data_IF_747665205345
#
_entry.id   IF_747665205345
#
_cell.length_a   1.000
_cell.length_b   1.000
_cell.length_c   1.000
_cell.angle_alpha   90.00
_cell.angle_beta   90.00
_cell.angle_gamma   90.00
#
_symmetry.space_group_name_H-M   'P 1'
#
loop_
_entity.id
_entity.type
_entity.pdbx_description
1 polymer ?
#
# COMPACT_ATOMS: atom_id res chain seq x y z
N UNK A 1 -7.80 -13.89 -24.64
CA UNK A 1 -6.54 -14.98 -24.53
C UNK A 1 -6.08 -14.65 -22.95
N UNK A 2 -6.23 -16.13 -22.54
CA UNK A 2 -5.85 -15.60 -20.64
C UNK A 2 -4.52 -15.85 -20.28
N UNK A 3 -3.34 -14.31 -20.30
CA UNK A 3 -2.53 -14.22 -20.38
C UNK A 3 -2.09 -14.61 -18.36
N UNK A 4 -2.72 -15.06 -18.34
CA UNK A 4 -2.77 -15.30 -16.89
C UNK A 4 -2.62 -17.12 -16.47
N UNK A 5 -2.37 -18.10 -17.67
CA UNK A 5 -2.28 -19.05 -17.34
C UNK A 5 -1.31 -19.66 -17.52
N UNK A 6 -0.08 -18.92 -17.51
CA UNK A 6 1.68 -19.15 -17.88
C UNK A 6 2.52 -18.51 -16.66
N UNK A 7 2.08 -17.72 -16.11
CA UNK A 7 2.52 -17.36 -14.75
C UNK A 7 3.59 -18.53 -14.85
N UNK A 8 4.77 -18.82 -14.80
CA UNK A 8 5.51 -19.82 -14.11
C UNK A 8 5.62 -20.47 -12.35
N UNK A 9 5.36 -21.72 -12.54
CA UNK A 9 4.62 -22.10 -11.34
C UNK A 9 6.00 -21.95 -10.26
N UNK A 10 6.86 -21.46 -10.55
CA UNK A 10 8.01 -21.55 -9.63
C UNK A 10 7.68 -20.00 -8.95
N UNK A 11 6.71 -19.32 -9.73
CA UNK A 11 6.39 -17.61 -9.23
C UNK A 11 4.94 -17.98 -8.57
N UNK A 12 4.67 -19.20 -8.39
CA UNK A 12 3.14 -19.50 -7.81
C UNK A 12 3.53 -20.00 -6.34
N UNK A 13 4.39 -19.29 -5.52
CA UNK A 13 4.43 -19.07 -4.45
C UNK A 13 3.17 -19.23 -3.53
N UNK A 14 2.92 -20.43 -3.32
CA UNK A 14 1.65 -20.98 -2.21
C UNK A 14 1.95 -20.17 -0.45
N UNK A 15 1.29 -19.63 -0.69
CA UNK A 15 1.48 -18.63 0.77
C UNK A 15 1.53 -19.68 2.05
N UNK A 16 1.72 -20.85 1.52
CA UNK A 16 2.21 -21.75 2.93
C UNK A 16 3.95 -21.78 3.01
N UNK A 17 4.45 -21.70 1.65
CA UNK A 17 5.72 -22.13 1.67
C UNK A 17 7.00 -20.81 1.91
N UNK A 18 6.15 -19.70 2.86
CA UNK A 18 7.32 -18.26 2.33
C UNK A 18 7.83 -18.35 3.61
N UNK A 19 8.39 -19.65 4.35
CA UNK A 19 9.06 -19.55 5.75
C UNK A 19 10.97 -19.06 5.79
N UNK A 20 11.22 -19.56 4.13
CA UNK A 20 12.75 -20.44 3.68
C UNK A 20 13.35 -19.26 2.74
N UNK A 21 12.31 -18.89 1.72
CA UNK A 21 12.37 -18.16 0.39
C UNK A 21 13.62 -16.47 1.00
N UNK A 22 14.21 -16.18 0.10
CA UNK A 22 15.83 -15.17 0.32
C UNK A 22 14.40 -13.78 0.28
N UNK A 23 15.13 -12.63 0.53
CA UNK A 23 14.31 -11.89 0.91
C UNK A 23 14.07 -10.93 -0.60
N UNK A 24 15.18 -11.22 -1.74
CA UNK A 24 14.55 -10.60 -2.55
C UNK A 24 13.67 -10.96 -3.61
N UNK A 25 13.10 -12.37 -3.16
CA UNK A 25 12.08 -13.11 -3.99
C UNK A 25 10.53 -12.12 -3.51
N UNK A 26 10.57 -11.65 -2.46
CA UNK A 26 9.39 -11.05 -2.01
C UNK A 26 9.66 -9.42 -2.82
N UNK A 27 10.48 -8.96 -2.89
CA UNK A 27 11.03 -7.47 -3.51
C UNK A 27 10.61 -7.74 -5.11
N UNK A 28 11.21 -8.76 -5.56
CA UNK A 28 10.51 -9.13 -7.10
C UNK A 28 9.39 -8.97 -7.35
N UNK A 29 8.33 -9.77 -6.23
CA UNK A 29 6.76 -10.30 -6.34
C UNK A 29 6.61 -8.90 -6.62
N UNK A 30 6.59 -7.97 -4.90
CA UNK A 30 6.13 -7.08 -5.11
C UNK A 30 5.95 -6.16 -6.08
N UNK A 31 7.86 -5.75 -6.95
CA UNK A 31 7.45 -5.41 -8.69
C UNK A 31 6.36 -5.91 -9.21
N UNK A 32 6.37 -7.10 -9.36
CA UNK A 32 5.61 -7.57 -10.07
C UNK A 32 4.32 -6.98 -10.22
N UNK A 33 3.89 -7.19 -8.82
CA UNK A 33 2.16 -7.11 -8.26
C UNK A 33 2.15 -5.46 -8.63
N UNK A 34 3.00 -4.60 -7.97
CA UNK A 34 2.66 -3.28 -8.28
C UNK A 34 3.05 -2.61 -9.91
N UNK A 35 3.65 -3.76 -10.98
CA UNK A 35 3.16 -3.00 -12.28
C UNK A 35 2.16 -2.50 -12.72
N UNK A 36 0.36 -3.61 -12.28
CA UNK A 36 -0.08 -3.33 -13.23
C UNK A 36 -0.98 -1.56 -12.57
N UNK A 37 -0.97 -1.02 -11.23
CA UNK A 37 -1.08 -0.25 -11.06
C UNK A 37 -0.12 0.83 -11.82
N UNK A 38 0.70 0.62 -11.88
CA UNK A 38 2.01 1.83 -13.00
C UNK A 38 1.46 2.26 -14.29
N UNK A 39 1.46 0.50 -14.36
CA UNK A 39 1.16 0.74 -16.43
C UNK A 39 -0.39 0.63 -17.04
N UNK A 40 -1.51 0.77 -15.72
CA UNK A 40 -2.85 0.47 -16.38
C UNK A 40 -3.04 2.27 -15.97
N UNK A 41 -2.70 2.83 -15.05
CA UNK A 41 -3.04 4.53 -14.73
C UNK A 41 -3.14 5.33 -15.93
N UNK A 42 -2.35 5.32 -17.41
CA UNK A 42 -2.44 6.15 -18.35
C UNK A 42 -3.36 5.82 -19.04
N UNK A 43 -4.26 4.85 -19.01
CA UNK A 43 -5.77 3.80 -19.67
C UNK A 43 -6.67 4.07 -18.91
N UNK A 44 -6.92 4.96 -17.65
CA UNK A 44 -7.82 5.10 -17.14
C UNK A 44 -8.64 6.48 -18.02
N UNK A 45 -8.35 7.31 -17.96
CA UNK A 45 -9.09 8.93 -19.21
C UNK A 45 -9.15 8.40 -20.26
N UNK A 46 -8.63 7.09 -21.11
CA UNK A 46 -9.25 6.57 -22.36
C UNK A 46 -9.67 5.87 -23.09
N UNK A 47 -10.30 5.16 -21.82
CA UNK A 47 -11.10 3.82 -21.86
C UNK A 47 -12.65 4.28 -21.27
N UNK A 48 -13.66 3.29 -22.21
CA UNK A 48 -15.20 3.19 -21.94
C UNK A 48 -15.40 2.59 -20.16
N UNK A 49 -16.18 3.34 -19.66
CA UNK A 49 -16.77 3.10 -18.33
C UNK A 49 -16.49 1.32 -17.83
N UNK A 50 -16.97 0.65 -19.13
CA UNK A 50 -16.90 -0.97 -18.60
C UNK A 50 -15.35 -1.13 -18.71
N UNK A 51 -14.28 -0.56 -18.88
CA UNK A 51 -12.92 -1.00 -19.12
C UNK A 51 -12.24 -0.49 -17.97
N UNK A 52 -12.72 0.79 -18.08
CA UNK A 52 -12.40 1.35 -16.16
C UNK A 52 -12.49 0.50 -15.64
N UNK A 53 -13.61 -0.16 -15.50
CA UNK A 53 -14.33 -0.68 -13.93
C UNK A 53 -13.24 -2.35 -14.07
N UNK A 54 -12.88 -2.71 -14.77
CA UNK A 54 -11.68 -3.59 -14.99
C UNK A 54 -10.61 -3.49 -15.19
N UNK A 55 -9.86 -1.90 -15.12
CA UNK A 55 -8.88 -1.57 -15.28
C UNK A 55 -8.50 -1.73 -13.47
N UNK A 56 -9.68 -0.71 -13.30
CA UNK A 56 -9.67 -0.07 -11.49
C UNK A 56 -9.48 -1.92 -10.74
N UNK A 57 -10.54 -2.90 -11.18
CA UNK A 57 -10.92 -3.78 -10.34
C UNK A 57 -9.28 -4.62 -10.26
N UNK A 58 -8.24 -4.84 -11.23
CA UNK A 58 -6.87 -5.42 -10.94
C UNK A 58 -6.31 -4.33 -10.61
N UNK A 59 -6.36 -2.78 -10.66
CA UNK A 59 -5.41 -2.40 -9.96
C UNK A 59 -5.58 -2.50 -8.08
N UNK A 60 -6.57 -2.73 -7.79
CA UNK A 60 -7.49 -2.94 -6.41
C UNK A 60 -6.68 -4.10 -6.41
N UNK A 61 -6.79 -5.22 -6.77
CA UNK A 61 -6.56 -6.63 -7.07
C UNK A 61 -4.97 -6.79 -6.54
N UNK A 62 -3.86 -5.68 -7.58
CA UNK A 62 -2.53 -5.84 -7.48
C UNK A 62 -2.42 -4.75 -5.96
N UNK A 63 -3.13 -3.88 -5.32
CA UNK A 63 -2.75 -3.47 -4.19
C UNK A 63 -2.99 -4.26 -2.88
N UNK A 64 -4.09 -5.67 -2.93
CA UNK A 64 -4.15 -6.23 -1.83
C UNK A 64 -3.27 -7.24 -1.81
N UNK A 65 -2.92 -7.50 -2.95
CA UNK A 65 -1.74 -8.74 -3.25
C UNK A 65 -0.15 -7.79 -2.94
N UNK A 66 -0.28 -6.79 -3.19
CA UNK A 66 0.88 -6.52 -2.63
C UNK A 66 0.98 -5.91 -1.04
N UNK A 67 -0.06 -5.72 -0.02
CA UNK A 67 0.39 -5.93 0.86
C UNK A 67 0.42 -6.74 1.51
N UNK A 68 -0.28 -8.21 1.05
CA UNK A 68 -0.72 -9.46 1.48
C UNK A 68 0.69 -9.67 1.58
N UNK A 69 1.90 -9.31 0.32
CA UNK A 69 3.32 -9.79 0.11
C UNK A 69 3.74 -8.67 1.33
N UNK A 70 3.73 -7.75 1.66
CA UNK A 70 4.68 -6.92 2.63
C UNK A 70 4.17 -7.19 3.88
N UNK A 71 3.28 -7.96 4.07
CA UNK A 71 2.61 -8.34 6.00
C UNK A 71 2.91 -9.94 5.95
N UNK A 72 3.16 -10.69 4.87
CA UNK A 72 4.30 -11.73 5.43
C UNK A 72 5.72 -11.81 5.05
N UNK A 73 6.39 -10.81 4.44
CA UNK A 73 7.29 -10.13 4.50
C UNK A 73 7.50 -9.61 5.96
N UNK A 74 6.92 -9.29 6.63
CA UNK A 74 7.30 -8.55 7.83
C UNK A 74 7.08 -9.61 8.91
N UNK A 75 6.12 -10.42 8.56
CA UNK A 75 6.59 -11.59 9.55
C UNK A 75 8.24 -12.61 9.76
N UNK A 76 8.59 -12.64 8.68
CA UNK A 76 9.53 -13.31 8.82
C UNK A 76 11.20 -12.14 8.29
N UNK A 77 10.85 -11.18 8.41
CA UNK A 77 12.05 -10.13 8.42
C UNK A 77 12.00 -8.81 8.54
N UNK A 78 13.11 -7.99 8.91
CA UNK A 78 12.49 -6.49 9.55
C UNK A 78 12.04 -5.62 8.35
N UNK A 79 11.21 -4.95 8.06
CA UNK A 79 11.07 -4.18 7.27
C UNK A 79 12.21 -3.07 7.26
N UNK A 80 13.25 -2.72 8.18
CA UNK A 80 14.28 -1.99 8.35
C UNK A 80 15.29 -2.27 6.84
N UNK A 81 15.25 -3.25 6.36
CA UNK A 81 16.27 -4.25 5.45
C UNK A 81 15.64 -4.08 3.90
N UNK A 82 14.67 -3.64 3.84
CA UNK A 82 13.91 -3.22 2.82
C UNK A 82 14.58 -1.95 2.02
N UNK A 83 14.99 -2.87 0.30
CA UNK A 83 15.36 -1.42 -0.39
C UNK A 83 14.36 -0.09 0.02
N UNK A 84 14.35 1.35 -0.56
CA UNK A 84 13.88 2.13 -0.79
C UNK A 84 12.70 2.02 -1.52
N UNK A 85 12.82 1.44 -2.56
CA UNK A 85 12.34 1.28 -4.01
C UNK A 85 10.66 0.49 -2.74
N UNK A 86 10.84 -0.02 -2.17
CA UNK A 86 9.65 -0.92 -1.53
C UNK A 86 8.58 0.11 -0.74
N UNK A 87 9.42 1.38 -0.68
CA UNK A 87 8.14 2.34 -0.14
C UNK A 87 7.60 2.98 -1.05
N UNK A 88 8.11 3.31 -2.37
CA UNK A 88 7.34 3.45 -3.40
C UNK A 88 6.19 2.56 -3.79
N UNK A 89 6.77 1.14 -3.59
CA UNK A 89 5.27 0.14 -3.72
C UNK A 89 4.17 0.80 -2.67
N UNK A 90 4.29 0.88 -1.44
CA UNK A 90 3.34 0.24 -0.50
C UNK A 90 2.47 1.39 -0.75
N UNK A 91 3.21 2.52 -1.21
CA UNK A 91 2.54 4.24 -1.34
C UNK A 91 1.74 4.08 -3.05
N UNK A 92 2.22 3.59 -3.72
CA UNK A 92 0.94 3.19 -5.05
C UNK A 92 0.25 1.89 -4.30
N UNK A 93 0.49 0.99 -3.79
CA UNK A 93 -0.59 0.13 -3.57
C UNK A 93 -1.90 0.78 -2.49
N UNK A 94 -1.38 1.72 -1.40
CA UNK A 94 -1.91 2.44 -0.01
C UNK A 94 -2.89 3.59 -1.12
N UNK A 95 -2.30 4.41 -1.92
CA UNK A 95 -3.84 5.23 -2.87
C UNK A 95 -4.56 4.79 -3.73
N UNK A 96 -4.73 3.78 -3.88
CA UNK A 96 -5.73 2.54 -4.40
C UNK A 96 -6.43 1.95 -3.24
N UNK A 97 -5.98 1.45 -2.08
CA UNK A 97 -6.81 1.19 -0.82
C UNK A 97 -7.78 2.45 -0.52
N UNK A 98 -6.89 3.48 -0.66
CA UNK A 98 -7.51 4.73 0.43
C UNK A 98 -8.78 4.78 -0.94
N UNK A 99 -8.63 5.10 -1.96
CA UNK A 99 -9.98 5.37 -3.06
C UNK A 99 -10.71 4.19 -3.32
N UNK A 100 -10.25 2.67 -2.62
CA UNK A 100 -11.38 2.16 -2.53
C UNK A 100 -12.44 2.35 -0.78
N UNK A 101 -11.34 2.47 0.06
CA UNK A 101 -12.17 3.21 0.70
C UNK A 101 -13.00 4.40 1.12
N UNK A 102 -12.90 4.78 0.14
CA UNK A 102 -14.79 5.55 -0.24
C UNK A 102 -15.52 5.58 -0.96
N UNK A 103 -15.77 3.66 -1.05
CA UNK A 103 -16.70 2.76 -1.76
C UNK A 103 -17.98 3.01 -0.62
N UNK A 104 -19.23 3.23 -1.07
CA UNK A 104 -19.99 2.60 -0.16
C UNK A 104 -20.29 1.22 0.38
N UNK A 105 -19.72 0.58 -0.35
CA UNK A 105 -19.83 -1.12 0.33
C UNK A 105 -18.95 -1.17 1.40
N UNK A 106 -19.86 -1.24 2.51
CA UNK A 106 -18.88 -1.25 3.83
C UNK A 106 -17.78 -2.52 4.34
N UNK A 107 -17.77 -3.58 3.12
CA UNK A 107 -17.28 -4.44 3.36
C UNK A 107 -16.20 -4.06 2.45
N UNK A 108 -16.25 -4.00 1.66
CA UNK A 108 -14.69 -3.37 0.81
C UNK A 108 -13.94 -2.07 1.22
N UNK A 109 -14.82 -1.37 2.31
CA UNK A 109 -14.35 -0.18 2.83
C UNK A 109 -13.18 -0.71 4.32
N UNK A 110 -14.19 -1.65 4.60
CA UNK A 110 -13.55 -2.08 5.98
C UNK A 110 -12.28 -2.93 5.72
N UNK A 111 -11.94 -3.66 4.63
CA UNK A 111 -11.25 -4.76 3.89
C UNK A 111 -9.96 -3.76 3.34
N UNK A 112 -10.08 -2.51 2.93
CA UNK A 112 -9.24 -1.26 2.41
C UNK A 112 -8.75 -1.18 4.01
N UNK A 113 -9.18 -0.69 4.47
CA UNK A 113 -9.10 -0.06 5.86
C UNK A 113 -7.90 -0.83 7.04
N UNK A 114 -8.41 -2.17 7.16
CA UNK A 114 -7.20 -3.17 7.81
C UNK A 114 -6.08 -3.54 6.83
N UNK A 115 -5.92 -3.46 5.20
CA UNK A 115 -4.96 -3.14 4.97
C UNK A 115 -4.17 -1.95 4.37
N UNK A 116 -4.44 -0.90 4.98
CA UNK A 116 -4.10 0.48 4.53
C UNK A 116 -3.08 0.53 6.70
N UNK A 117 -4.22 0.15 7.38
CA UNK A 117 -3.34 0.13 8.83
C UNK A 117 -2.02 -1.06 8.76
N UNK A 118 -1.81 -2.22 7.88
CA UNK A 118 -0.43 -3.11 7.52
C UNK A 118 0.09 -1.97 6.84
N UNK A 119 0.01 -1.31 5.88
CA UNK A 119 0.78 -0.21 5.32
C UNK A 119 1.46 0.35 5.76
N UNK A 120 0.61 1.76 6.44
CA UNK A 120 1.20 2.69 7.23
C UNK A 120 2.14 2.06 8.61
N UNK A 121 1.84 0.88 9.25
CA UNK A 121 2.39 0.27 10.27
C UNK A 121 3.86 -0.37 10.05
N UNK A 122 3.72 -0.80 7.95
CA UNK A 122 5.42 -1.01 7.22
C UNK A 122 6.04 0.33 7.39
N UNK A 123 5.16 1.32 6.40
CA UNK A 123 6.20 2.52 6.73
C UNK A 123 6.39 2.72 7.77
N UNK A 124 5.67 3.35 8.76
CA UNK A 124 6.98 3.47 10.18
C UNK A 124 8.02 2.79 10.81
N UNK A 125 7.89 1.67 10.41
CA UNK A 125 8.82 0.38 10.61
C UNK A 125 10.21 0.95 9.67
N UNK A 126 9.84 1.08 8.31
CA UNK A 126 10.78 1.53 7.48
C UNK A 126 11.46 2.98 7.42
N UNK A 127 10.42 3.89 8.45
CA UNK A 127 11.59 4.82 8.85
C UNK A 127 12.74 5.16 9.37
N UNK A 128 12.76 3.98 10.38
CA UNK A 128 14.46 3.36 11.05
C UNK A 128 15.97 3.90 9.80
N UNK A 129 15.64 3.31 8.33
CA UNK A 129 16.02 3.44 7.30
C UNK A 129 15.91 4.32 6.40
N UNK A 130 14.66 4.74 6.07
CA UNK A 130 14.48 5.71 4.76
C UNK A 130 13.28 6.38 5.70
N UNK A 131 14.11 7.18 6.87
CA UNK A 131 13.30 8.45 6.94
C UNK A 131 12.64 9.58 6.47
N UNK A 132 13.01 9.99 5.52
CA UNK A 132 12.58 11.04 4.73
C UNK A 132 11.75 10.09 3.86
N UNK A 133 12.06 9.44 3.32
CA UNK A 133 11.10 8.69 2.48
C UNK A 133 9.79 8.05 2.95
N UNK A 134 9.81 7.60 4.19
CA UNK A 134 8.46 6.88 4.58
C UNK A 134 7.90 7.74 5.39
N UNK A 135 8.31 9.08 6.05
CA UNK A 135 7.81 10.22 6.54
C UNK A 135 6.70 11.00 5.30
N UNK A 136 7.61 11.17 4.89
CA UNK A 136 7.13 11.93 3.51
C UNK A 136 5.59 11.00 2.51
N UNK A 137 6.15 10.19 2.53
CA UNK A 137 4.77 8.83 2.46
C UNK A 137 3.84 8.72 3.00
N UNK A 138 3.87 8.79 4.28
CA UNK A 138 2.52 8.55 5.49
C UNK A 138 2.13 10.22 5.40
N UNK A 139 2.41 11.07 5.49
CA UNK A 139 2.11 12.30 5.12
C UNK A 139 1.33 12.63 4.06
N UNK A 140 2.06 12.73 3.34
CA UNK A 140 1.37 12.15 1.69
C UNK A 140 -0.10 11.31 1.60
N UNK A 141 0.22 10.32 2.47
CA UNK A 141 -1.10 9.44 2.14
C UNK A 141 -1.89 10.25 3.50
N UNK A 142 -1.74 10.44 4.59
CA UNK A 142 -2.67 11.37 5.39
C UNK A 142 -3.85 12.51 4.55
N UNK A 143 -2.76 13.20 4.26
CA UNK A 143 -3.32 14.50 3.30
C UNK A 143 -3.89 13.39 2.44
N UNK A 144 -3.63 12.75 1.57
CA UNK A 144 -4.80 12.13 0.28
C UNK A 144 -5.99 11.76 1.26
N UNK A 145 -5.86 10.84 2.29
CA UNK A 145 -7.36 10.25 3.00
C UNK A 145 -7.84 11.43 3.62
N UNK A 146 -7.23 12.83 3.74
CA UNK A 146 -8.12 13.89 4.53
C UNK A 146 -8.78 14.17 3.05
N UNK A 147 -8.11 14.61 2.29
CA UNK A 147 -8.85 15.18 1.02
C UNK A 147 -10.21 14.66 0.36
N UNK A 148 -10.17 13.08 0.48
CA UNK A 148 -10.81 12.26 -0.06
C UNK A 148 -12.17 11.55 0.99
N UNK A 149 -11.40 12.52 2.49
CA UNK A 149 -13.13 12.24 3.45
C UNK A 149 -13.25 10.68 3.95
N UNK A 150 -12.08 9.96 4.06
CA UNK A 150 -11.47 8.82 4.37
C UNK A 150 -10.98 9.07 5.61
N UNK A 151 -10.85 9.72 6.37
CA UNK A 151 -10.03 9.48 7.23
C UNK A 151 -10.52 8.71 8.64
N UNK A 152 -11.90 7.68 8.43
CA UNK A 152 -12.27 6.98 9.55
C UNK A 152 -11.72 5.88 9.06
N UNK A 153 -10.94 5.53 7.61
CA UNK A 153 -10.33 4.57 7.48
C UNK A 153 -9.11 4.33 8.25
N UNK A 154 -8.37 5.32 8.11
CA UNK A 154 -7.39 5.25 8.73
C UNK A 154 -7.01 4.94 10.44
N UNK A 155 -6.28 4.43 10.89
CA UNK A 155 -6.28 3.87 12.87
C UNK A 155 -5.86 5.22 13.21
N UNK A 156 -6.37 5.78 14.44
CA UNK A 156 -6.19 6.76 15.07
C UNK A 156 -5.03 7.40 15.59
N UNK A 157 -4.10 6.74 15.34
CA UNK A 157 -2.98 7.43 15.16
C UNK A 157 -2.23 7.94 13.82
N UNK A 158 -2.99 7.51 12.82
CA UNK A 158 -2.79 8.38 11.73
C UNK A 158 -3.79 9.30 11.31
N UNK A 159 -4.72 9.30 12.00
CA UNK A 159 -5.58 10.57 11.59
C UNK A 159 -5.82 11.49 11.83
N UNK A 160 -4.86 12.25 12.71
CA UNK A 160 -4.24 13.47 13.21
C UNK A 160 -3.25 13.71 12.04
N UNK A 161 -4.28 15.09 11.49
CA UNK A 161 -3.21 15.55 10.35
C UNK A 161 -1.74 16.01 10.90
N UNK A 162 -0.98 15.91 9.92
CA UNK A 162 0.57 16.87 9.94
C UNK A 162 0.24 17.90 10.99
N UNK A 163 -0.10 19.04 10.67
CA UNK A 163 -0.63 20.15 11.02
C UNK A 163 -0.67 19.90 12.64
N UNK A 164 -1.81 18.79 12.93
CA UNK A 164 -1.99 18.61 14.41
C UNK A 164 -0.68 18.51 15.20
N UNK A 165 0.35 17.55 14.75
CA UNK A 165 1.47 16.69 15.10
C UNK A 165 2.01 17.94 15.17
N UNK A 166 2.44 18.79 14.30
CA UNK A 166 3.17 20.04 14.24
C UNK A 166 3.27 21.04 15.91
N UNK A 167 1.75 20.84 15.97
CA UNK A 167 0.90 21.65 16.87
C UNK A 167 1.62 21.50 17.98
N UNK A 168 1.36 19.87 18.44
CA UNK A 168 1.41 19.22 19.79
C UNK A 168 3.04 19.70 20.22
N UNK A 169 3.61 19.27 18.38
CA UNK A 169 5.50 19.26 18.94
C UNK A 169 5.73 20.85 19.51
N UNK A 170 5.28 21.62 18.81
CA UNK A 170 5.34 22.90 19.59
C UNK A 170 5.23 23.53 20.62
N UNK A 171 3.82 22.52 21.51
CA UNK A 171 3.25 22.89 22.58
C UNK A 171 4.20 22.28 23.58
N UNK A 172 5.47 21.17 23.50
CA UNK A 172 5.92 20.70 24.16
C UNK A 172 7.16 21.25 24.43
N UNK A 173 7.94 21.82 23.40
CA UNK A 173 8.81 22.73 23.36
C UNK A 173 9.23 23.90 24.04
N UNK A 174 7.52 24.69 24.18
CA UNK A 174 7.37 25.52 25.00
C UNK A 174 6.76 25.87 26.78
N UNK A 175 7.53 24.34 27.43
CA UNK A 175 7.35 24.21 28.82
C UNK A 175 8.41 23.83 29.32
#
# INVERSE_FOLDING_TARGET
MNMRSSVNPRLNLDSSKFTDHHPFIYFLHMAIVTSPIVLLLPFLDRTNDQQVSLLLQEMFRSAFIMTDILFQYRKTNQLVKCPAMIVYYVVRSSVFLISLATSTDPTLERRAARRLKISLGSLEEMQQTWQQQASHAIYFLQGLATRWGVLKALPLRWSYSPDFQLSLQKHHESL
#
